data_IF_007676498910
#
_entry.id   IF_007676498910
#
_cell.length_a   1.000
_cell.length_b   1.000
_cell.length_c   1.000
_cell.angle_alpha   90.00
_cell.angle_beta   90.00
_cell.angle_gamma   90.00
#
_symmetry.space_group_name_H-M   'P 1'
#
loop_
_entity.id
_entity.type
_entity.pdbx_description
1 polymer ?
#
# COMPACT_ATOMS: atom_id res chain seq x y z
N UNK A 1 -12.87 29.37 2.66
CA UNK A 1 -11.72 28.54 2.66
C UNK A 1 -10.63 28.95 3.76
N UNK A 2 -10.67 29.89 4.40
CA UNK A 2 -10.03 30.53 5.46
C UNK A 2 -9.59 29.89 6.99
N UNK A 3 -10.90 29.28 7.41
CA UNK A 3 -11.37 29.09 8.80
C UNK A 3 -10.50 27.37 9.04
N UNK A 4 -9.58 26.77 8.49
CA UNK A 4 -8.72 25.69 8.90
C UNK A 4 -7.62 26.12 9.37
N UNK A 5 -6.95 27.05 8.80
CA UNK A 5 -5.72 27.07 9.11
C UNK A 5 -4.45 27.10 7.79
N UNK A 6 -5.40 25.79 6.43
CA UNK A 6 -4.70 25.41 5.64
C UNK A 6 -3.50 26.59 4.94
N UNK A 7 -2.02 26.29 5.13
CA UNK A 7 -1.26 27.30 4.37
C UNK A 7 -1.84 27.06 2.48
N UNK A 8 -1.60 27.91 2.05
CA UNK A 8 -1.53 28.71 0.89
C UNK A 8 -1.42 27.57 -0.22
N UNK A 9 -0.38 27.09 -0.52
CA UNK A 9 0.23 26.31 -1.38
C UNK A 9 -0.40 24.29 -1.21
N UNK A 10 -1.35 24.82 -0.01
CA UNK A 10 -2.03 22.99 -0.24
C UNK A 10 -3.61 23.21 -0.02
N UNK A 11 -4.33 24.62 -0.29
CA UNK A 11 -5.95 24.92 -0.14
C UNK A 11 -6.14 24.09 -1.91
N UNK A 12 -5.09 24.26 -2.70
CA UNK A 12 -5.59 23.13 -4.04
C UNK A 12 -6.23 21.88 -3.84
N UNK A 13 -7.55 21.75 -4.56
CA UNK A 13 -8.26 20.44 -4.27
C UNK A 13 -7.28 18.97 -5.45
N UNK A 14 -6.53 18.18 -3.72
CA UNK A 14 -6.19 17.16 -4.16
C UNK A 14 -6.96 15.90 -4.02
N UNK A 15 -6.30 14.81 -4.26
CA UNK A 15 -7.25 13.37 -3.69
C UNK A 15 -6.11 12.77 -2.72
N UNK A 16 -7.14 11.74 -1.92
CA UNK A 16 -6.23 11.42 -0.49
C UNK A 16 -5.26 10.89 -1.10
N UNK A 17 -5.18 10.48 -2.02
CA UNK A 17 -3.62 9.55 -2.63
C UNK A 17 -2.36 10.57 -2.75
N UNK A 18 -3.09 11.32 -3.49
CA UNK A 18 -1.80 12.84 -3.93
C UNK A 18 -1.32 13.12 -2.44
N UNK A 19 -2.19 13.73 -1.53
CA UNK A 19 -1.86 14.29 -0.37
C UNK A 19 -1.08 13.00 0.84
N UNK A 20 -1.46 11.93 0.63
CA UNK A 20 -0.48 10.97 1.55
C UNK A 20 0.93 10.81 1.03
N UNK A 21 0.95 10.68 -0.34
CA UNK A 21 2.41 10.77 -0.96
C UNK A 21 2.99 12.30 -1.14
N UNK A 22 2.22 13.34 -0.75
CA UNK A 22 3.24 14.35 -0.48
C UNK A 22 3.69 14.47 1.11
N UNK A 23 2.89 13.97 1.60
CA UNK A 23 2.92 14.26 3.29
C UNK A 23 4.26 13.28 3.52
N UNK A 24 4.45 11.73 3.03
CA UNK A 24 5.52 11.11 2.93
C UNK A 24 7.05 11.83 2.31
N UNK A 25 6.49 12.56 0.97
CA UNK A 25 7.80 13.05 0.48
C UNK A 25 8.15 14.16 1.78
N UNK A 26 7.77 14.97 2.52
CA UNK A 26 7.41 16.11 3.22
C UNK A 26 8.54 15.08 4.44
N UNK A 27 8.15 14.15 5.18
CA UNK A 27 8.60 13.71 6.31
C UNK A 27 10.02 13.17 6.26
N UNK A 28 10.17 12.72 4.82
CA UNK A 28 11.26 12.04 4.33
C UNK A 28 12.39 13.16 4.21
N UNK A 29 12.28 14.34 3.55
CA UNK A 29 12.74 15.35 3.64
C UNK A 29 12.90 16.41 4.93
N UNK A 30 11.99 15.92 5.58
CA UNK A 30 12.78 16.44 7.33
C UNK A 30 13.28 15.65 7.95
N UNK A 31 13.96 14.30 6.85
CA UNK A 31 14.99 13.43 7.66
C UNK A 31 14.68 12.58 8.26
N UNK A 32 13.33 11.71 8.16
CA UNK A 32 12.89 10.34 8.84
C UNK A 32 13.79 9.35 8.01
N UNK A 33 14.39 8.56 9.14
CA UNK A 33 15.66 7.68 8.94
C UNK A 33 14.42 6.32 8.22
N UNK A 34 13.28 6.14 8.36
CA UNK A 34 13.03 5.21 8.34
C UNK A 34 12.18 4.60 6.48
N UNK A 35 12.89 3.79 6.31
CA UNK A 35 12.27 3.70 4.33
C UNK A 35 10.61 3.05 4.33
N UNK A 36 10.31 2.53 5.17
CA UNK A 36 9.33 1.67 5.65
C UNK A 36 7.87 2.34 5.44
N UNK A 37 7.12 1.90 5.18
CA UNK A 37 5.71 2.84 4.66
C UNK A 37 4.26 1.07 4.59
N UNK A 38 3.85 0.98 6.03
CA UNK A 38 2.20 0.65 6.30
C UNK A 38 1.20 1.30 5.89
N UNK A 39 0.45 1.05 4.94
CA UNK A 39 -0.85 1.24 5.07
C UNK A 39 -2.06 0.64 5.11
N UNK A 40 -3.43 1.46 5.22
CA UNK A 40 -4.73 0.60 5.23
C UNK A 40 -4.95 0.26 3.73
N UNK A 41 -6.59 -0.66 3.74
CA UNK A 41 -7.04 -0.88 2.02
C UNK A 41 -7.12 0.21 1.41
N UNK A 42 -7.65 1.25 1.95
CA UNK A 42 -7.53 2.72 1.14
C UNK A 42 -6.53 3.36 0.18
N UNK A 43 -5.06 2.82 0.86
CA UNK A 43 -4.16 3.05 -0.06
C UNK A 43 -3.40 2.10 -0.45
N UNK A 44 -4.16 1.04 -1.08
CA UNK A 44 -3.88 -0.47 -1.21
C UNK A 44 -3.79 -0.28 -2.95
N UNK A 45 -4.37 0.85 -3.60
CA UNK A 45 -4.42 0.89 -4.91
C UNK A 45 -3.15 0.94 -5.70
N UNK A 46 -3.14 0.80 -6.88
CA UNK A 46 -1.82 0.49 -7.86
C UNK A 46 -1.16 1.84 -8.20
N UNK A 47 -1.64 2.87 -7.92
CA UNK A 47 -1.00 4.29 -8.01
C UNK A 47 -0.19 4.64 -6.97
N UNK A 48 -0.49 4.63 -5.49
CA UNK A 48 0.13 4.50 -4.27
C UNK A 48 0.68 3.57 -3.90
N UNK A 49 0.88 2.56 -4.86
CA UNK A 49 2.18 1.17 -4.78
C UNK A 49 3.18 1.40 -5.59
N UNK A 50 2.66 2.08 -6.49
CA UNK A 50 3.77 2.55 -7.65
C UNK A 50 4.42 3.99 -7.11
N UNK A 51 3.84 4.98 -6.66
CA UNK A 51 4.79 5.79 -5.91
C UNK A 51 5.54 5.77 -4.69
N UNK A 52 5.26 4.71 -4.21
CA UNK A 52 6.11 4.05 -3.20
C UNK A 52 7.49 3.71 -3.87
N UNK A 53 7.45 2.63 -4.50
CA UNK A 53 8.08 2.09 -5.50
C UNK A 53 9.11 2.82 -6.28
N UNK A 54 8.34 3.53 -6.50
CA UNK A 54 9.68 5.00 -7.23
C UNK A 54 10.32 5.78 -6.75
N UNK A 55 9.81 5.84 -5.45
CA UNK A 55 10.26 6.54 -4.48
C UNK A 55 11.70 5.60 -3.00
N UNK A 56 11.55 4.37 -3.81
CA UNK A 56 12.51 3.78 -3.02
C UNK A 56 12.15 2.72 -1.71
N UNK A 57 11.15 3.08 -1.73
CA UNK A 57 10.55 2.62 -0.39
C UNK A 57 10.14 1.55 -0.42
N UNK A 58 10.50 0.54 0.86
CA UNK A 58 9.62 -0.82 1.18
C UNK A 58 8.33 -0.20 1.84
N UNK A 59 7.22 -1.21 1.27
CA UNK A 59 5.78 -0.90 1.95
C UNK A 59 5.08 -2.21 1.77
N UNK A 60 4.61 -2.36 2.96
CA UNK A 60 3.16 -3.44 2.93
C UNK A 60 1.90 -2.08 3.04
N UNK A 61 0.89 -2.65 2.32
CA UNK A 61 -0.25 -2.02 1.99
C UNK A 61 -1.64 -3.15 2.14
N UNK A 62 -2.45 -2.83 2.78
CA UNK A 62 -3.79 -3.80 2.67
C UNK A 62 -4.43 -3.59 1.39
N UNK A 63 -4.48 -4.94 0.63
CA UNK A 63 -5.16 -4.53 -0.85
C UNK A 63 -7.01 -4.69 -0.39
N UNK A 64 -7.98 -4.09 -0.98
CA UNK A 64 -9.12 -4.06 -0.71
C UNK A 64 -9.49 -5.46 -1.72
N UNK A 65 -10.36 -5.93 -0.85
CA UNK A 65 -10.90 -7.45 -1.31
C UNK A 65 -11.39 -7.48 -2.81
N UNK A 66 -11.63 -6.15 -3.61
CA UNK A 66 -11.86 -6.04 -4.29
C UNK A 66 -10.88 -5.64 -5.45
N UNK A 67 -9.53 -6.07 -5.45
CA UNK A 67 -8.92 -6.13 -6.17
C UNK A 67 -8.61 -7.47 -6.78
N UNK A 68 -7.75 -7.78 -8.03
CA UNK A 68 -7.40 -8.83 -8.64
C UNK A 68 -6.38 -9.65 -8.44
N UNK A 69 -6.21 -10.41 -7.06
CA UNK A 69 -4.96 -10.88 -6.58
C UNK A 69 -3.57 -11.12 -7.77
N UNK A 70 -4.17 -11.29 -8.89
CA UNK A 70 -3.15 -11.06 -10.56
C UNK A 70 -2.79 -9.85 -10.82
N UNK A 71 -3.25 -8.72 -10.85
CA UNK A 71 -2.72 -7.27 -10.94
C UNK A 71 -1.80 -6.85 -9.71
N UNK A 72 -1.85 -7.54 -8.77
CA UNK A 72 -0.97 -7.21 -7.37
C UNK A 72 0.39 -8.40 -7.48
N UNK A 73 -0.35 -9.53 -8.06
CA UNK A 73 0.92 -10.33 -7.97
C UNK A 73 1.94 -9.76 -9.03
N UNK A 74 1.58 -9.21 -10.24
CA UNK A 74 2.22 -8.97 -11.15
C UNK A 74 3.37 -7.74 -10.81
N UNK A 75 2.37 -6.52 -10.18
CA UNK A 75 3.18 -5.25 -10.14
C UNK A 75 4.21 -6.14 -8.74
N UNK A 76 3.96 -6.48 -7.71
CA UNK A 76 4.77 -7.26 -6.79
C UNK A 76 6.08 -7.90 -7.35
N UNK A 77 6.23 -8.65 -8.98
CA UNK A 77 7.28 -9.05 -9.23
C UNK A 77 7.03 -10.36 -9.31
N UNK A 78 5.65 -10.81 -9.04
CA UNK A 78 5.57 -12.44 -9.10
C UNK A 78 5.07 -12.54 -10.65
N UNK A 79 6.08 -12.80 -11.42
CA UNK A 79 5.15 -13.24 -12.89
C UNK A 79 4.08 -13.81 -12.94
N UNK A 80 3.73 -14.98 -12.42
CA UNK A 80 2.52 -15.84 -12.21
C UNK A 80 1.50 -15.84 -10.91
N UNK A 81 0.44 -15.87 -10.78
CA UNK A 81 -0.36 -16.28 -9.40
C UNK A 81 0.22 -17.72 -9.43
N UNK A 82 0.50 -18.73 -9.74
CA UNK A 82 1.51 -19.96 -9.09
C UNK A 82 2.67 -19.32 -8.68
N UNK A 83 3.33 -18.56 -8.89
CA UNK A 83 4.57 -18.19 -8.15
C UNK A 83 3.96 -17.43 -7.40
N UNK A 84 3.36 -16.53 -7.25
CA UNK A 84 2.62 -16.23 -5.72
C UNK A 84 1.81 -17.40 -5.18
N UNK A 85 1.61 -18.20 -5.57
CA UNK A 85 0.67 -19.41 -4.11
C UNK A 85 2.05 -19.78 -3.26
N UNK A 86 3.19 -20.28 -4.30
CA UNK A 86 4.98 -21.03 -3.91
C UNK A 86 5.54 -20.02 -3.31
N UNK A 87 5.92 -18.90 -3.56
CA UNK A 87 6.62 -18.17 -2.65
C UNK A 87 5.36 -17.69 -1.36
N UNK A 88 4.49 -17.43 -1.44
CA UNK A 88 3.37 -17.15 0.14
C UNK A 88 3.85 -18.26 0.76
N UNK A 89 3.67 -19.29 0.02
CA UNK A 89 3.44 -20.77 0.94
C UNK A 89 5.28 -20.83 1.45
N UNK A 90 6.02 -20.43 0.49
CA UNK A 90 7.21 -20.87 0.58
C UNK A 90 7.61 -19.31 2.28
N UNK A 91 7.49 -18.83 1.86
CA UNK A 91 7.80 -17.31 2.81
C UNK A 91 7.62 -17.90 4.70
N UNK A 92 5.77 -18.09 4.26
CA UNK A 92 5.00 -18.17 5.59
C UNK A 92 4.73 -19.77 6.39
N UNK A 93 4.76 -20.57 5.63
CA UNK A 93 4.81 -21.96 5.66
C UNK A 93 3.19 -22.40 5.51
N UNK A 94 2.55 -21.61 5.38
CA UNK A 94 0.87 -21.38 4.80
C UNK A 94 0.03 -21.17 3.44
N UNK A 95 -0.95 -21.42 3.21
CA UNK A 95 -1.28 -20.97 1.47
C UNK A 95 -2.08 -20.06 1.61
N UNK A 96 -2.11 -19.31 0.65
CA UNK A 96 -2.89 -18.12 0.46
C UNK A 96 -4.36 -17.93 1.16
N UNK A 97 -5.25 -19.37 0.76
CA UNK A 97 -6.41 -19.38 1.11
C UNK A 97 -6.44 -19.97 2.43
N UNK A 98 -5.73 -20.74 3.43
CA UNK A 98 -5.75 -21.20 4.83
C UNK A 98 -5.87 -19.65 5.41
N UNK A 99 -4.42 -18.76 5.39
CA UNK A 99 -4.13 -17.85 5.74
C UNK A 99 -5.45 -16.58 5.62
N UNK A 100 -5.86 -16.17 4.45
CA UNK A 100 -7.36 -15.74 4.04
C UNK A 100 -8.16 -16.08 5.03
N UNK A 101 -8.60 -18.11 5.17
CA UNK A 101 -9.80 -18.27 6.44
C UNK A 101 -9.31 -17.54 7.67
N UNK A 102 -8.03 -17.68 8.11
CA UNK A 102 -7.86 -17.34 9.18
C UNK A 102 -8.31 -15.79 9.99
N UNK A 103 -8.19 -15.14 8.79
CA UNK A 103 -8.31 -13.66 9.16
C UNK A 103 -10.03 -13.25 8.81
N UNK A 104 -10.96 -14.22 7.78
CA UNK A 104 -12.47 -14.32 7.43
C UNK A 104 -13.01 -14.51 9.10
N UNK A 105 -12.18 -15.76 9.63
CA UNK A 105 -13.56 -16.03 10.64
C UNK A 105 -12.56 -15.13 12.11
N UNK A 106 -11.50 -14.42 12.06
CA UNK A 106 -11.26 -13.81 13.20
C UNK A 106 -12.23 -12.41 13.30
N UNK A 107 -12.99 -11.76 12.01
CA UNK A 107 -13.78 -10.64 11.98
C UNK A 107 -15.11 -11.23 12.10
N UNK A 108 -15.86 -12.32 12.69
CA UNK A 108 -17.41 -12.45 13.25
C UNK A 108 -17.51 -12.26 14.69
#
# INVERSE_FOLDING_TARGET
MTRAGVPEDRREARTKLEIAVAEIDWVREGGLRSNCVLADAGYGSTPFRQAMSARGLTWAVRISGRSKVYHVAREAGFGTPLSTHQQFAAQLGILPMDFRRTFCDKER
#
